data_IF_074490975287
#
_entry.id   IF_074490975287
#
_cell.length_a   1.000
_cell.length_b   1.000
_cell.length_c   1.000
_cell.angle_alpha   90.00
_cell.angle_beta   90.00
_cell.angle_gamma   90.00
#
_symmetry.space_group_name_H-M   'P 1'
#
loop_
_entity.id
_entity.type
_entity.pdbx_description
1 polymer ?
#
# COMPACT_ATOMS: atom_id res chain seq x y z
N UNK A 1 -5.57 -1.45 -8.81
CA UNK A 1 -3.95 -1.18 -7.99
C UNK A 1 -3.19 -2.41 -8.13
N UNK A 2 -2.38 -2.16 -8.72
CA UNK A 2 -1.33 -3.48 -9.14
C UNK A 2 -1.40 -4.25 -7.30
N UNK A 3 -0.90 -3.92 -6.04
CA UNK A 3 -0.95 -4.75 -5.13
C UNK A 3 -2.08 -5.81 -4.77
N UNK A 4 -3.45 -4.95 -5.01
CA UNK A 4 -4.58 -5.67 -5.12
C UNK A 4 -4.54 -7.13 -6.02
N UNK A 5 -3.92 -6.60 -7.25
CA UNK A 5 -4.19 -7.44 -8.30
C UNK A 5 -3.48 -9.05 -7.94
N UNK A 6 -2.26 -8.30 -7.01
CA UNK A 6 -1.02 -9.29 -6.54
C UNK A 6 -1.92 -10.00 -5.55
N UNK A 7 -2.58 -9.75 -4.67
CA UNK A 7 -3.29 -10.57 -3.52
C UNK A 7 -4.54 -11.75 -3.85
N UNK A 8 -5.06 -10.91 -4.92
CA UNK A 8 -6.32 -11.46 -5.46
C UNK A 8 -5.72 -13.22 -6.36
N UNK A 9 -4.24 -12.99 -6.66
CA UNK A 9 -3.23 -14.16 -7.81
C UNK A 9 -2.50 -14.77 -7.11
N UNK A 10 -1.96 -14.80 -6.02
CA UNK A 10 -1.29 -15.58 -4.90
C UNK A 10 -1.88 -15.59 -3.73
N UNK A 11 -2.63 -16.76 -3.22
CA UNK A 11 -3.18 -17.43 -1.96
C UNK A 11 -1.72 -17.05 -0.63
N UNK A 12 -0.26 -17.43 -1.56
CA UNK A 12 0.47 -17.31 -0.35
C UNK A 12 1.51 -16.07 0.09
N UNK A 13 0.67 -14.84 -0.62
CA UNK A 13 0.89 -13.69 -0.57
C UNK A 13 0.50 -12.72 0.66
N UNK A 14 1.20 -12.11 1.86
CA UNK A 14 0.68 -11.34 2.49
C UNK A 14 0.90 -9.91 2.42
N UNK A 15 0.08 -8.81 3.35
CA UNK A 15 1.31 -7.69 2.97
C UNK A 15 1.05 -7.50 4.72
N UNK A 16 2.45 -7.30 5.03
CA UNK A 16 2.74 -6.98 6.46
C UNK A 16 2.87 -5.10 6.13
N UNK A 17 2.08 -4.48 7.62
CA UNK A 17 2.07 -3.52 8.01
C UNK A 17 3.54 -2.96 7.95
N UNK A 18 3.90 -1.26 7.49
CA UNK A 18 4.61 -0.11 7.28
C UNK A 18 4.74 0.39 8.14
N UNK A 19 5.89 1.25 9.40
CA UNK A 19 5.79 2.24 9.82
C UNK A 19 6.92 2.52 9.65
N UNK A 20 7.31 3.66 8.77
CA UNK A 20 8.33 4.76 8.73
C UNK A 20 8.03 5.47 10.01
N UNK A 21 8.71 5.52 10.79
CA UNK A 21 9.03 6.89 12.13
C UNK A 21 9.56 8.54 11.07
N UNK A 22 9.24 9.28 11.49
CA UNK A 22 9.42 10.76 10.72
C UNK A 22 8.98 10.90 9.51
N UNK A 23 8.03 9.87 8.95
CA UNK A 23 7.84 10.37 7.46
C UNK A 23 5.93 10.15 7.66
N UNK A 24 5.96 11.64 6.90
CA UNK A 24 4.65 11.99 6.91
C UNK A 24 3.92 10.79 6.08
N UNK A 25 2.12 10.74 6.34
CA UNK A 25 1.83 9.60 4.68
C UNK A 25 0.68 9.86 4.42
N UNK A 26 0.25 9.98 3.58
CA UNK A 26 -1.32 9.86 2.99
C UNK A 26 -2.21 9.14 3.20
N UNK A 27 -3.51 9.15 3.44
CA UNK A 27 -4.43 8.16 3.12
C UNK A 27 -4.42 6.87 2.16
N UNK A 28 -4.40 5.95 2.35
CA UNK A 28 -4.51 4.90 1.08
C UNK A 28 -6.05 5.02 0.61
N UNK A 29 -6.25 4.76 -0.93
CA UNK A 29 -7.32 4.75 -1.00
C UNK A 29 -8.02 3.05 -0.85
N UNK A 30 -9.47 3.49 -0.77
CA UNK A 30 -10.13 2.47 -0.71
C UNK A 30 -10.96 2.13 -2.14
N UNK A 31 -11.03 3.04 -2.68
CA UNK A 31 -11.56 2.64 -4.00
C UNK A 31 -11.03 3.28 -5.33
N UNK A 32 -10.82 2.62 -6.29
CA UNK A 32 -10.15 3.02 -7.32
C UNK A 32 -10.86 2.66 -8.36
N UNK A 33 -11.03 3.43 -9.52
CA UNK A 33 -11.78 3.31 -10.65
C UNK A 33 -13.61 2.59 -10.64
N UNK A 34 -13.91 2.57 -9.37
CA UNK A 34 -15.54 2.35 -9.08
C UNK A 34 -15.08 0.65 -8.30
N UNK A 35 -13.86 0.43 -8.22
CA UNK A 35 -13.81 -0.84 -7.51
C UNK A 35 -13.50 -1.28 -6.17
N UNK A 36 -13.54 -1.70 -5.06
CA UNK A 36 -13.07 -1.38 -3.63
C UNK A 36 -12.25 -2.34 -3.44
N UNK A 37 -11.02 -1.74 -2.87
CA UNK A 37 -9.39 -2.29 -2.33
C UNK A 37 -9.86 -2.92 -1.68
N UNK A 38 -9.12 -4.21 -1.67
CA UNK A 38 -8.73 -5.36 -0.26
C UNK A 38 -8.78 -4.49 0.82
N UNK A 39 -8.82 -4.57 1.97
CA UNK A 39 -8.55 -4.05 2.99
C UNK A 39 -6.90 -4.20 3.34
N UNK A 40 -6.87 -5.08 3.24
CA UNK A 40 -4.84 -5.52 3.62
C UNK A 40 -4.18 -4.44 2.88
N UNK A 41 -4.84 -3.44 1.45
CA UNK A 41 -4.04 -2.78 0.46
C UNK A 41 -3.68 -1.94 1.68
N UNK A 42 -4.66 -1.37 2.89
CA UNK A 42 -4.31 -0.44 3.88
C UNK A 42 -3.60 -0.58 5.00
N UNK A 43 -2.28 -1.63 4.57
CA UNK A 43 -1.53 -1.55 5.39
C UNK A 43 -0.27 -1.07 4.81
N UNK A 44 -0.48 -0.97 3.46
CA UNK A 44 0.83 0.04 2.48
C UNK A 44 0.95 1.42 3.27
N UNK A 45 2.21 1.97 2.71
CA UNK A 45 2.63 3.28 3.26
C UNK A 45 2.46 4.05 1.54
N UNK A 46 1.49 5.15 2.26
CA UNK A 46 1.90 6.18 0.35
C UNK A 46 2.60 7.08 1.47
N UNK A 47 3.39 7.72 0.83
CA UNK A 47 4.31 8.56 1.09
C UNK A 47 3.92 10.02 0.78
N UNK A 48 3.81 10.78 1.74
CA UNK A 48 3.30 12.58 1.50
C UNK A 48 4.57 13.11 0.93
N UNK A 49 3.94 13.90 -0.63
CA UNK A 49 5.35 14.39 -1.03
C UNK A 49 5.52 15.77 -0.45
N UNK A 50 6.86 15.73 -0.59
CA UNK A 50 7.42 17.60 0.41
C UNK A 50 8.05 18.16 -0.74
N UNK A 51 8.86 19.00 0.03
CA UNK A 51 9.81 19.71 -0.82
C UNK A 51 11.26 18.90 -1.60
N UNK A 52 11.56 17.80 -0.58
CA UNK A 52 12.72 17.54 -0.75
C UNK A 52 11.99 15.82 -0.67
N UNK A 53 10.74 15.43 -0.90
CA UNK A 53 10.15 13.91 -1.24
C UNK A 53 9.70 13.54 -1.74
N UNK A 54 9.58 12.94 -3.14
CA UNK A 54 9.18 12.90 -3.75
C UNK A 54 7.52 11.69 -3.39
N UNK A 55 6.53 11.87 -3.94
CA UNK A 55 5.25 10.99 -3.28
C UNK A 55 5.82 9.73 -3.63
N UNK A 56 5.60 9.06 -2.81
CA UNK A 56 6.03 7.13 -3.43
C UNK A 56 4.72 6.53 -2.70
N UNK A 57 5.08 5.14 -3.22
CA UNK A 57 3.83 3.74 -2.35
C UNK A 57 4.64 2.60 -2.42
N UNK A 58 4.77 2.45 -1.41
CA UNK A 58 5.45 1.48 -0.64
C UNK A 58 4.61 0.21 -0.27
N UNK A 59 4.81 -0.84 -1.08
CA UNK A 59 4.09 -2.26 0.40
C UNK A 59 4.93 -3.33 0.67
N UNK A 60 4.77 -3.84 1.44
CA UNK A 60 5.82 -4.54 2.19
C UNK A 60 4.81 -6.52 1.94
N UNK A 61 5.70 -7.03 0.82
CA UNK A 61 5.17 -8.29 1.23
C UNK A 61 5.33 -9.24 1.47
N UNK A 62 5.68 -10.65 2.27
CA UNK A 62 5.97 -11.79 2.59
C UNK A 62 5.08 -12.70 2.24
N UNK A 63 5.92 -13.50 1.48
CA UNK A 63 5.68 -14.87 1.14
C UNK A 63 5.76 -16.13 2.13
N UNK A 64 4.30 -16.51 2.48
CA UNK A 64 4.41 -17.89 3.36
C UNK A 64 5.13 -18.85 2.69
#
# INVERSE_FOLDING_TARGET
>A
MQIDRLLTRFDNAEILPIDISDMDRLPIMKEWEGKTLSPEVQKCFRVKPTKDIEGFFIAKLQKK
#
